data_IF_102680334659
#
_entry.id   IF_102680334659
#
_cell.length_a   1.000
_cell.length_b   1.000
_cell.length_c   1.000
_cell.angle_alpha   90.00
_cell.angle_beta   90.00
_cell.angle_gamma   90.00
#
_symmetry.space_group_name_H-M   'P 1'
#
loop_
_entity.id
_entity.type
_entity.pdbx_description
1 polymer ?
#
# COMPACT_ATOMS: atom_id res chain seq x y z
N UNK A 1 -5.69 -27.08 -4.95
CA UNK A 1 -4.13 -27.46 -4.65
C UNK A 1 -3.06 -26.25 -5.45
N UNK A 2 -4.07 -25.88 -7.15
CA UNK A 2 -3.53 -24.78 -8.04
C UNK A 2 -3.87 -23.29 -7.63
N UNK A 3 -5.15 -22.89 -7.27
CA UNK A 3 -5.01 -21.92 -6.45
C UNK A 3 -3.99 -21.16 -5.68
N UNK A 4 -3.28 -21.51 -4.79
CA UNK A 4 -2.78 -21.47 -3.33
C UNK A 4 -1.30 -20.71 -4.00
N UNK A 5 -0.76 -20.99 -4.84
CA UNK A 5 0.53 -20.02 -5.66
C UNK A 5 0.26 -19.37 -6.34
N UNK A 6 -1.46 -19.02 -6.64
CA UNK A 6 -1.85 -18.00 -7.75
C UNK A 6 -2.17 -16.93 -6.43
N UNK A 7 -2.79 -17.33 -5.26
CA UNK A 7 -3.23 -16.23 -4.42
C UNK A 7 -1.47 -15.74 -3.57
N UNK A 8 -0.65 -16.46 -3.40
CA UNK A 8 0.94 -16.52 -3.13
C UNK A 8 1.27 -15.15 -3.80
N UNK A 9 0.93 -15.61 -5.36
CA UNK A 9 1.60 -14.72 -6.40
C UNK A 9 1.28 -13.57 -6.63
N UNK A 10 -0.18 -13.13 -6.07
CA UNK A 10 -0.95 -12.15 -6.10
C UNK A 10 -0.52 -10.94 -4.78
N UNK A 11 -0.27 -11.57 -3.57
CA UNK A 11 0.71 -10.91 -2.29
C UNK A 11 1.91 -10.54 -2.96
N UNK A 12 2.55 -10.78 -3.69
CA UNK A 12 3.93 -10.47 -4.78
C UNK A 12 3.44 -9.61 -5.52
N UNK A 13 2.56 -9.55 -6.38
CA UNK A 13 2.30 -8.30 -7.40
C UNK A 13 1.68 -7.43 -6.86
N UNK A 14 1.26 -7.24 -5.84
CA UNK A 14 0.87 -6.13 -5.34
C UNK A 14 2.06 -5.48 -4.48
N UNK A 15 3.42 -5.71 -3.90
CA UNK A 15 4.18 -4.92 -3.71
C UNK A 15 4.85 -4.04 -4.94
N UNK A 16 4.50 -4.80 -6.04
CA UNK A 16 5.08 -4.30 -7.22
C UNK A 16 4.50 -2.86 -7.54
N UNK A 17 3.00 -2.75 -7.10
CA UNK A 17 2.08 -2.08 -7.59
C UNK A 17 2.27 -0.73 -6.39
N UNK A 18 2.51 -1.13 -5.17
CA UNK A 18 3.33 -0.33 -4.20
C UNK A 18 4.67 0.12 -4.84
N UNK A 19 5.81 0.16 -5.02
CA UNK A 19 6.87 0.83 -5.62
C UNK A 19 6.74 1.52 -6.88
N UNK A 20 5.77 1.15 -8.08
CA UNK A 20 4.58 1.93 -8.72
C UNK A 20 4.48 3.54 -8.53
N UNK A 21 3.54 3.44 -7.45
CA UNK A 21 2.95 4.06 -6.53
C UNK A 21 4.06 5.44 -5.86
N UNK A 22 5.05 4.23 -5.09
CA UNK A 22 6.63 5.23 -4.34
C UNK A 22 7.19 6.09 -5.54
N UNK A 23 6.91 5.73 -6.69
CA UNK A 23 7.52 6.96 -7.85
C UNK A 23 7.31 8.34 -8.33
N UNK A 24 6.20 8.88 -7.23
CA UNK A 24 5.52 9.82 -7.23
C UNK A 24 5.80 11.01 -8.49
N UNK A 25 5.01 10.55 -9.72
CA UNK A 25 4.97 11.06 -10.70
C UNK A 25 4.37 12.34 -11.19
N UNK A 26 4.34 13.42 -10.12
CA UNK A 26 3.34 14.29 -9.87
C UNK A 26 3.24 15.12 -11.01
N UNK A 27 4.11 15.29 -11.69
CA UNK A 27 4.53 16.23 -12.98
C UNK A 27 4.17 15.52 -14.54
N UNK A 28 4.23 14.23 -14.53
CA UNK A 28 4.03 13.10 -16.04
C UNK A 28 2.79 12.63 -15.60
N UNK A 29 1.66 12.88 -14.39
CA UNK A 29 0.20 12.38 -14.58
C UNK A 29 -0.47 12.66 -16.06
N UNK A 30 -0.03 14.24 -16.06
CA UNK A 30 -1.49 14.43 -17.11
C UNK A 30 -1.00 14.36 -18.37
N UNK A 31 0.65 14.31 -18.66
CA UNK A 31 1.20 13.80 -20.06
C UNK A 31 0.79 12.15 -20.42
N UNK A 32 0.42 11.00 -18.72
CA UNK A 32 0.11 9.84 -18.99
C UNK A 32 -1.26 9.85 -19.14
N UNK A 33 -1.74 11.08 -18.86
CA UNK A 33 -3.44 10.64 -18.95
C UNK A 33 -3.81 11.83 -20.66
N UNK A 34 -3.35 12.51 -20.75
CA UNK A 34 -3.02 13.08 -22.33
C UNK A 34 -2.96 12.23 -23.73
N UNK A 35 -1.82 11.78 -22.89
CA UNK A 35 -0.92 10.75 -23.90
C UNK A 35 -1.73 9.17 -24.40
N UNK A 36 -2.63 9.10 -23.22
CA UNK A 36 -3.47 7.62 -23.07
C UNK A 36 -4.55 8.08 -24.05
N UNK A 37 -5.24 9.28 -23.61
CA UNK A 37 -6.91 9.58 -24.48
C UNK A 37 -6.39 9.45 -25.78
N UNK A 38 -4.67 10.11 -26.73
CA UNK A 38 -4.47 10.67 -27.55
C UNK A 38 -4.49 8.92 -28.25
N UNK A 39 -3.81 8.21 -28.00
CA UNK A 39 -3.91 6.89 -28.47
C UNK A 39 -4.75 5.98 -28.11
N UNK A 40 -5.78 5.88 -27.38
CA UNK A 40 -7.21 5.49 -27.88
C UNK A 40 -8.07 6.47 -29.29
N UNK A 41 -7.86 7.34 -29.46
CA UNK A 41 -8.37 8.05 -30.53
C UNK A 41 -7.72 7.63 -31.75
N UNK A 42 -6.14 7.98 -31.90
CA UNK A 42 -5.40 8.12 -32.76
C UNK A 42 -4.97 6.39 -33.71
N UNK A 43 -4.87 5.55 -32.35
CA UNK A 43 -4.36 4.31 -32.47
C UNK A 43 -6.40 3.58 -33.61
N UNK A 44 -6.04 3.25 -34.45
CA UNK A 44 -7.29 2.22 -34.86
C UNK A 44 -6.63 0.37 -34.33
N UNK A 45 -5.70 0.11 -34.05
CA UNK A 45 -5.88 -0.88 -34.06
C UNK A 45 -6.10 -1.31 -32.29
N UNK A 46 -6.22 -2.44 -32.26
CA UNK A 46 -6.73 -2.90 -30.87
C UNK A 46 -5.87 -3.00 -30.08
N UNK A 47 -3.85 -3.36 -29.91
CA UNK A 47 -3.20 -3.23 -29.40
C UNK A 47 -3.04 -1.90 -29.02
N UNK A 48 -2.92 -0.83 -29.83
CA UNK A 48 -2.76 0.90 -29.55
C UNK A 48 -3.46 1.05 -28.39
N UNK A 49 -5.29 0.97 -28.61
CA UNK A 49 -6.10 1.42 -28.02
C UNK A 49 -5.91 0.54 -26.62
N UNK A 50 -5.50 -0.69 -26.57
CA UNK A 50 -5.64 -1.24 -25.44
C UNK A 50 -4.40 -0.54 -24.46
N UNK A 51 -3.38 -0.14 -24.86
CA UNK A 51 -1.32 0.46 -24.57
C UNK A 51 -2.60 1.82 -23.93
N UNK A 52 -3.27 2.83 -25.25
CA UNK A 52 -3.90 3.74 -24.77
C UNK A 52 -4.96 4.01 -22.89
N UNK A 53 -5.84 2.80 -23.19
CA UNK A 53 -6.27 2.21 -22.03
C UNK A 53 -5.55 2.00 -20.75
N UNK A 54 -4.57 1.62 -20.92
CA UNK A 54 -3.45 1.04 -19.64
C UNK A 54 -2.80 2.47 -19.74
N UNK A 55 -2.08 3.75 -20.38
CA UNK A 55 -1.64 4.50 -19.64
C UNK A 55 -2.33 5.36 -19.39
N UNK A 56 -3.71 5.80 -19.54
CA UNK A 56 -4.73 6.25 -18.88
C UNK A 56 -4.91 6.06 -17.70
N UNK A 57 -4.96 5.16 -17.35
CA UNK A 57 -5.52 3.83 -16.36
C UNK A 57 -4.31 4.51 -15.45
N UNK A 58 -3.07 4.35 -15.67
CA UNK A 58 -1.67 4.81 -14.74
C UNK A 58 -2.02 6.56 -14.42
N UNK A 59 -2.45 7.37 -15.30
CA UNK A 59 -2.79 8.61 -15.05
C UNK A 59 -3.80 8.94 -14.37
N UNK A 60 -5.09 7.94 -13.70
CA UNK A 60 -5.50 8.26 -13.11
C UNK A 60 -5.38 7.95 -11.72
N UNK A 61 -4.61 6.58 -12.04
CA UNK A 61 -4.38 6.38 -10.36
C UNK A 61 -3.06 7.24 -9.94
N UNK A 62 -2.39 8.03 -10.77
CA UNK A 62 -1.68 9.13 -9.68
C UNK A 62 -2.11 9.98 -9.62
N UNK A 63 -3.19 10.67 -10.66
CA UNK A 63 -3.92 11.43 -9.95
C UNK A 63 -5.10 11.81 -8.68
N UNK A 64 -5.49 10.12 -8.57
CA UNK A 64 -6.19 9.59 -7.52
C UNK A 64 -5.43 9.68 -5.84
N UNK A 65 -4.39 9.38 -6.68
CA UNK A 65 -3.13 9.81 -5.08
C UNK A 65 -3.21 10.95 -4.75
N UNK A 66 -2.83 11.79 -5.67
CA UNK A 66 -2.69 13.39 -5.62
C UNK A 66 -3.86 14.30 -4.88
N UNK A 67 -5.09 13.49 -5.27
CA UNK A 67 -6.29 14.23 -4.99
C UNK A 67 -6.36 13.56 -3.50
N UNK A 68 -6.22 11.97 -3.53
CA UNK A 68 -5.94 11.54 -1.69
C UNK A 68 -5.48 12.39 -1.40
N UNK A 69 -4.17 12.24 -1.19
CA UNK A 69 -3.06 13.25 -0.38
C UNK A 69 -3.04 15.09 -0.38
N UNK A 70 -4.06 15.80 -0.78
CA UNK A 70 -4.45 16.76 -0.67
C UNK A 70 -5.34 16.83 -0.12
N UNK A 71 -6.83 15.39 0.32
CA UNK A 71 -7.55 15.40 0.96
C UNK A 71 -7.07 15.06 2.49
N UNK A 72 -5.77 14.23 2.54
CA UNK A 72 -5.41 14.18 4.32
C UNK A 72 -4.42 14.78 4.53
N UNK A 73 -3.88 15.70 3.50
CA UNK A 73 -2.97 17.01 4.59
C UNK A 73 -3.80 17.95 5.69
N UNK A 74 -5.15 18.43 5.43
CA UNK A 74 -5.11 18.75 7.02
C UNK A 74 -5.48 18.32 7.89
N UNK A 75 -5.47 16.73 7.79
CA UNK A 75 -5.39 15.64 8.79
C UNK A 75 -4.43 15.96 9.64
N UNK A 76 -3.40 15.74 8.40
CA UNK A 76 -1.38 15.82 9.04
C UNK A 76 -1.05 16.61 9.92
N UNK A 77 -2.09 18.08 9.61
CA UNK A 77 -2.03 19.37 11.00
C UNK A 77 -2.58 19.17 11.95
N UNK A 78 -3.96 17.73 12.17
CA UNK A 78 -3.83 17.64 13.63
C UNK A 78 -3.69 17.36 14.42
N UNK A 79 -3.22 17.94 15.97
CA UNK A 79 -2.54 17.46 16.89
C UNK A 79 -3.30 15.84 17.14
N UNK A 80 -4.47 15.53 17.29
CA UNK A 80 -5.05 14.73 17.50
C UNK A 80 -4.33 13.32 16.55
N UNK A 81 -4.87 13.69 15.44
CA UNK A 81 -4.06 12.23 14.12
C UNK A 81 -1.97 12.06 14.94
N UNK A 82 -1.48 13.44 15.11
CA UNK A 82 -0.11 13.17 15.87
C UNK A 82 -0.23 11.80 16.96
N UNK A 83 -0.72 12.58 18.28
CA UNK A 83 -0.98 11.78 19.30
C UNK A 83 -1.62 10.36 19.11
N UNK A 84 -2.31 10.17 18.00
CA UNK A 84 -2.41 8.85 17.54
C UNK A 84 -1.55 8.26 16.91
N UNK A 85 -0.65 8.64 15.76
CA UNK A 85 0.30 7.85 15.54
C UNK A 85 1.39 7.96 16.38
N UNK A 86 1.72 8.39 17.23
CA UNK A 86 2.51 8.28 18.19
C UNK A 86 2.18 7.28 18.82
N UNK A 87 1.63 6.97 19.18
CA UNK A 87 0.79 5.29 20.03
C UNK A 87 1.26 4.23 18.99
N UNK A 88 1.11 4.28 17.87
CA UNK A 88 0.68 3.40 16.77
C UNK A 88 2.19 3.26 16.99
N UNK A 89 2.73 4.38 17.00
CA UNK A 89 4.61 3.78 16.45
C UNK A 89 5.01 2.90 17.74
N UNK A 90 4.55 3.79 19.51
CA UNK A 90 5.11 2.83 19.90
C UNK A 90 4.59 1.20 20.49
N UNK A 91 3.23 1.03 19.63
CA UNK A 91 2.88 -0.24 19.83
C UNK A 91 2.85 -0.89 19.06
N UNK A 92 3.33 -2.14 18.35
CA UNK A 92 3.01 -2.39 17.33
C UNK A 92 2.11 -3.06 17.04
N UNK A 93 1.30 -4.09 17.90
CA UNK A 93 -0.41 -4.49 18.14
C UNK A 93 -0.88 -3.13 17.63
N UNK A 94 -1.15 -1.94 18.23
CA UNK A 94 -1.84 -1.07 17.46
C UNK A 94 -1.94 -0.87 16.04
N UNK A 95 -0.61 -0.42 15.58
CA UNK A 95 0.03 -0.83 14.06
C UNK A 95 -1.04 -1.44 13.08
N UNK A 96 -0.44 -2.93 13.80
CA UNK A 96 -1.71 -3.99 13.31
C UNK A 96 -3.25 -3.62 12.94
N UNK A 97 -3.40 -3.31 14.40
CA UNK A 97 -4.78 -2.96 14.43
C UNK A 97 -5.25 -2.17 13.35
N UNK A 98 -4.63 -0.75 13.36
CA UNK A 98 -4.88 0.30 12.42
C UNK A 98 -4.94 -0.42 10.86
N UNK A 99 -3.99 -0.79 10.64
CA UNK A 99 -3.60 -1.29 9.09
C UNK A 99 -4.68 -2.07 8.48
N UNK A 100 -4.79 -3.22 9.77
CA UNK A 100 -6.26 -3.87 9.28
C UNK A 100 -7.60 -3.28 8.83
N UNK A 101 -7.83 -2.48 10.42
CA UNK A 101 -9.15 -1.73 9.98
C UNK A 101 -9.07 -0.37 8.81
N UNK A 102 -8.09 -0.66 8.41
CA UNK A 102 -7.78 0.49 7.15
C UNK A 102 -7.88 -0.65 5.79
N UNK A 103 -7.73 -1.80 6.30
CA UNK A 103 -7.86 -2.16 4.61
C UNK A 103 -9.27 -2.81 4.80
N UNK A 104 -10.26 -3.48 6.17
CA UNK A 104 -11.44 -3.54 6.17
C UNK A 104 -12.54 -2.43 5.63
N UNK A 105 -12.20 -1.34 6.07
CA UNK A 105 -12.56 -0.14 5.44
C UNK A 105 -12.36 0.17 3.93
N UNK A 106 -11.68 0.20 3.56
CA UNK A 106 -10.95 0.64 1.95
C UNK A 106 -11.35 -0.47 0.98
N UNK A 107 -11.04 -1.64 1.46
CA UNK A 107 -10.94 -2.79 0.49
C UNK A 107 -10.31 -2.60 -0.31
N UNK A 108 -9.34 -1.67 -0.45
CA UNK A 108 -8.00 -2.22 -1.09
C UNK A 108 -6.45 -1.76 -0.49
N UNK A 109 -5.92 -2.90 -0.19
CA UNK A 109 -5.00 -2.76 0.05
C UNK A 109 -3.61 -1.52 -0.54
N UNK A 110 -3.56 -2.00 -1.77
CA UNK A 110 -2.89 -0.74 -2.92
C UNK A 110 -3.50 0.81 -2.27
N UNK A 111 -4.84 1.05 -2.03
CA UNK A 111 -4.95 1.97 -1.48
C UNK A 111 -4.84 2.97 -0.18
N UNK A 112 -4.70 1.59 0.86
CA UNK A 112 -4.10 1.96 2.13
C UNK A 112 -2.39 1.79 2.14
N UNK A 113 -1.80 1.29 1.05
CA UNK A 113 -0.68 1.10 0.99
C UNK A 113 -0.10 2.62 0.60
N UNK A 114 -0.98 3.39 -0.45
CA UNK A 114 -0.44 4.82 -0.81
C UNK A 114 -1.19 5.81 0.35
N UNK A 115 -1.96 5.65 1.06
CA UNK A 115 -2.28 6.12 2.41
C UNK A 115 -1.30 6.39 3.01
N UNK A 116 -0.76 5.03 3.31
CA UNK A 116 0.26 4.94 4.51
C UNK A 116 2.07 5.75 4.14
N UNK A 117 1.74 5.17 2.43
CA UNK A 117 3.32 6.40 1.85
C UNK A 117 3.01 7.35 2.41
N UNK A 118 1.96 8.10 2.13
CA UNK A 118 1.37 9.87 2.00
C UNK A 118 1.60 10.31 3.07
N UNK A 119 1.26 9.62 4.72
CA UNK A 119 1.26 9.82 5.43
C UNK A 119 2.74 9.99 6.29
N UNK A 120 3.65 8.66 5.50
CA UNK A 120 4.61 8.64 6.31
C UNK A 120 6.18 10.01 5.59
N UNK A 121 5.86 10.10 4.21
CA UNK A 121 6.19 11.10 3.77
C UNK A 121 6.18 12.28 4.10
N UNK A 122 4.89 12.87 5.08
CA UNK A 122 5.01 13.66 4.98
C UNK A 122 5.89 14.32 6.52
N UNK A 123 6.21 15.55 6.63
CA UNK A 123 7.27 15.88 7.37
C UNK A 123 7.01 15.88 8.82
N UNK A 124 7.41 15.23 10.03
CA UNK A 124 7.33 15.10 11.01
C UNK A 124 7.12 16.92 11.74
N UNK A 125 7.60 17.28 13.17
CA UNK A 125 7.90 18.26 13.60
C UNK A 125 9.16 19.02 14.08
N UNK A 126 10.14 17.80 13.46
CA UNK A 126 11.54 18.11 12.95
C UNK A 126 11.93 18.42 11.78
N UNK A 127 11.01 18.22 10.81
CA UNK A 127 10.84 18.65 9.74
C UNK A 127 12.30 17.68 8.29
N UNK A 128 12.68 16.96 9.36
CA UNK A 128 14.15 15.63 8.96
C UNK A 128 12.85 14.51 9.21
N UNK A 129 12.35 14.28 9.94
CA UNK A 129 11.67 12.87 10.03
C UNK A 129 10.84 12.61 9.32
N UNK A 130 9.72 11.32 8.63
CA UNK A 130 8.20 11.35 8.60
C UNK A 130 7.53 11.34 9.88
N UNK A 131 6.33 11.94 9.66
CA UNK A 131 5.39 11.45 10.44
C UNK A 131 5.26 10.79 11.29
N UNK A 132 5.61 9.08 10.27
CA UNK A 132 5.65 7.97 10.63
C UNK A 132 6.55 7.25 9.98
N UNK A 133 7.63 6.94 11.47
CA UNK A 133 8.81 5.84 11.04
C UNK A 133 8.91 4.94 10.30
N UNK A 134 9.70 4.57 10.02
CA UNK A 134 9.67 2.53 9.27
C UNK A 134 9.33 1.58 10.06
N UNK A 135 9.77 1.97 11.60
CA UNK A 135 9.41 0.62 12.66
C UNK A 135 8.16 0.88 13.25
N UNK A 136 7.20 2.09 12.71
CA UNK A 136 5.80 1.77 12.72
C UNK A 136 5.36 2.03 11.84
N UNK A 137 5.29 2.08 10.52
CA UNK A 137 4.95 1.80 9.30
C UNK A 137 4.71 0.08 8.72
N UNK A 138 5.99 -0.35 9.37
CA UNK A 138 6.04 -2.01 9.61
C UNK A 138 4.36 -2.52 9.83
N UNK A 139 4.16 -2.35 10.75
CA UNK A 139 3.16 -2.97 11.90
C UNK A 139 1.85 -2.92 11.05
N UNK A 140 1.93 -1.40 10.66
CA UNK A 140 0.37 -1.21 9.74
C UNK A 140 0.41 -2.20 8.68
N UNK A 141 1.59 -1.83 7.79
CA UNK A 141 1.10 -2.37 6.61
C UNK A 141 1.61 -3.75 6.75
N UNK A 142 1.87 -4.85 8.22
CA UNK A 142 1.52 -6.22 8.53
C UNK A 142 0.32 -6.26 8.31
N UNK A 143 -0.83 -5.46 8.69
CA UNK A 143 -1.97 -5.29 9.27
C UNK A 143 -2.80 -5.26 8.10
N UNK A 144 -2.44 -4.22 6.82
CA UNK A 144 -3.23 -4.54 5.72
C UNK A 144 -2.87 -5.47 5.26
N UNK A 145 -1.99 -6.26 4.95
CA UNK A 145 -1.90 -7.52 4.43
C UNK A 145 -2.58 -8.57 4.89
N UNK A 146 -2.73 -8.35 6.48
CA UNK A 146 -4.03 -9.62 7.19
C UNK A 146 -5.12 -8.88 6.65
N UNK A 147 -5.60 -7.76 6.35
CA UNK A 147 -6.64 -7.21 6.24
C UNK A 147 -7.02 -7.58 4.56
N UNK A 148 -6.44 -7.64 3.78
CA UNK A 148 -6.99 -8.19 2.53
C UNK A 148 -7.22 -9.41 2.57
N UNK A 149 -6.88 -10.35 3.23
CA UNK A 149 -7.44 -11.99 2.96
C UNK A 149 -8.74 -11.65 4.04
N UNK A 150 -9.60 -10.76 4.51
CA UNK A 150 -10.57 -11.03 4.37
C UNK A 150 -12.04 -11.04 3.36
N UNK A 151 -11.14 -9.78 2.34
CA UNK A 151 -12.17 -10.28 0.96
C UNK A 151 -12.08 -11.62 0.05
N UNK A 152 -10.79 -12.40 0.59
CA UNK A 152 -11.02 -14.22 0.09
C UNK A 152 -11.80 -14.83 1.26
N UNK A 153 -12.07 -14.36 2.42
CA UNK A 153 -12.85 -15.18 3.23
C UNK A 153 -14.25 -14.95 3.14
N UNK A 154 -14.81 -13.63 2.61
CA UNK A 154 -16.23 -12.86 2.43
C UNK A 154 -16.19 -13.99 1.12
N UNK A 155 -15.37 -14.21 0.03
CA UNK A 155 -16.15 -14.48 -0.96
C UNK A 155 -16.29 -16.38 -0.86
N UNK A 156 -15.62 -16.86 0.16
CA UNK A 156 -15.53 -17.74 0.22
C UNK A 156 -17.18 -18.35 0.90
N UNK A 157 -17.86 -17.81 1.54
CA UNK A 157 -19.32 -17.85 2.00
C UNK A 157 -20.02 -18.26 1.34
N UNK A 158 -20.62 -19.17 1.50
CA UNK A 158 -21.52 -20.25 0.45
C UNK A 158 -21.00 -20.93 -0.50
N UNK A 159 -19.31 -21.17 -0.50
CA UNK A 159 -18.76 -21.61 -1.39
C UNK A 159 -17.64 -23.10 -1.10
N UNK A 160 -18.15 -24.06 -1.97
CA UNK A 160 -17.22 -25.04 -1.55
C UNK A 160 -16.04 -25.33 -0.75
N UNK A 161 -15.88 -26.38 -0.54
CA UNK A 161 -14.79 -26.52 0.63
C UNK A 161 -13.41 -26.02 -0.28
N UNK A 162 -12.80 -26.21 -1.53
CA UNK A 162 -11.87 -25.64 -1.76
C UNK A 162 -11.93 -24.18 -1.94
N UNK A 163 -12.56 -23.62 -1.86
CA UNK A 163 -12.73 -22.33 -2.05
C UNK A 163 -11.96 -21.72 -0.51
N UNK A 164 -12.71 -22.16 0.33
CA UNK A 164 -12.73 -22.25 2.05
C UNK A 164 -11.22 -22.60 2.48
N UNK A 165 -10.94 -23.33 1.97
CA UNK A 165 -9.23 -23.79 1.76
C UNK A 165 -8.50 -23.01 1.36
N UNK A 166 -8.72 -22.53 0.17
CA UNK A 166 -7.78 -21.15 -0.29
C UNK A 166 -7.77 -20.15 0.39
N UNK A 167 -9.34 -19.53 0.88
CA UNK A 167 -9.05 -18.35 2.06
C UNK A 167 -8.59 -18.50 3.38
N UNK A 168 -8.67 -19.55 3.61
CA UNK A 168 -8.04 -20.13 5.16
C UNK A 168 -6.40 -20.19 4.65
N UNK A 169 -5.93 -20.71 3.25
CA UNK A 169 -4.59 -20.61 3.36
C UNK A 169 -3.83 -19.36 3.16
N UNK A 170 -4.66 -18.51 2.50
CA UNK A 170 -4.20 -16.86 2.09
C UNK A 170 -4.24 -16.41 3.78
N UNK A 171 -5.43 -16.81 4.51
CA UNK A 171 -5.12 -15.73 5.88
C UNK A 171 -4.28 -16.46 6.96
N UNK A 172 -4.03 -18.08 6.25
CA UNK A 172 -2.73 -18.80 7.64
C UNK A 172 -1.04 -17.79 7.43
N UNK A 173 -0.92 -17.73 5.65
CA UNK A 173 0.65 -17.10 5.38
C UNK A 173 0.18 -15.81 5.17
N UNK A 174 -0.82 -14.72 5.33
CA UNK A 174 -0.68 -13.33 5.86
C UNK A 174 -0.12 -13.66 7.70
N UNK A 175 -0.97 -14.29 8.12
CA UNK A 175 -1.24 -14.00 9.85
C UNK A 175 0.09 -14.61 10.53
N UNK A 176 0.73 -15.59 9.55
CA UNK A 176 2.06 -16.18 10.05
C UNK A 176 3.58 -15.01 9.79
N UNK A 177 2.73 -15.15 8.47
CA UNK A 177 4.37 -14.01 7.89
C UNK A 177 4.22 -12.55 8.95
N UNK A 178 2.96 -11.82 9.30
CA UNK A 178 2.59 -10.52 10.07
C UNK A 178 3.51 -11.07 11.58
N UNK A 179 3.05 -12.20 11.75
CA UNK A 179 3.85 -12.62 13.61
C UNK A 179 5.13 -12.74 13.64
N UNK A 180 5.69 -13.11 12.16
CA UNK A 180 7.02 -13.18 12.10
C UNK A 180 7.88 -12.13 11.97
N UNK A 181 7.37 -11.86 11.33
CA UNK A 181 7.67 -9.73 10.72
C UNK A 181 7.81 -9.03 11.93
N UNK A 182 7.01 -9.20 13.01
CA UNK A 182 6.80 -8.18 14.12
C UNK A 182 7.35 -8.85 15.39
N UNK A 183 7.66 -10.16 15.47
CA UNK A 183 8.64 -10.49 16.03
C UNK A 183 10.25 -10.41 16.01
N UNK A 184 10.63 -9.87 14.61
CA UNK A 184 11.23 -9.85 14.49
C UNK A 184 11.84 -7.95 13.63
N UNK A 185 10.67 -7.54 14.47
CA UNK A 185 10.16 -5.71 13.63
C UNK A 185 11.77 -4.84 13.37
N UNK A 186 12.94 -5.26 15.09
CA UNK A 186 14.15 -4.30 14.80
C UNK A 186 15.31 -4.54 13.97
N UNK A 187 15.35 -6.23 13.60
CA UNK A 187 16.37 -6.68 12.36
C UNK A 187 15.48 -6.68 11.28
N UNK A 188 14.36 -6.22 10.93
CA UNK A 188 13.83 -5.99 9.69
C UNK A 188 13.92 -4.79 9.15
N UNK A 189 13.37 -3.75 10.11
CA UNK A 189 13.15 -2.54 9.66
C UNK A 189 15.03 -2.25 9.87
N UNK A 190 15.96 -2.80 10.50
CA UNK A 190 17.23 -2.21 10.06
C UNK A 190 18.09 -2.89 9.02
N UNK A 191 17.37 -4.04 8.12
CA UNK A 191 17.61 -4.35 6.97
C UNK A 191 16.98 -3.71 6.18
N UNK A 192 16.02 -3.26 6.12
CA UNK A 192 15.20 -2.33 4.53
C UNK A 192 16.01 -1.37 5.22
N UNK A 193 16.50 -0.27 5.90
CA UNK A 193 16.88 0.80 5.98
C UNK A 193 18.53 0.85 5.27
N UNK A 194 19.31 -0.55 5.35
CA UNK A 194 20.42 -0.48 4.98
C UNK A 194 20.54 -1.07 3.38
N UNK A 195 19.08 -1.23 2.80
CA UNK A 195 18.86 -1.47 1.69
C UNK A 195 18.43 -0.19 1.11
N UNK A 196 18.04 0.67 1.76
CA UNK A 196 16.64 2.13 1.36
C UNK A 196 18.29 3.04 0.73
N UNK A 197 17.57 3.72 -0.38
CA UNK A 197 18.50 4.52 -0.67
C UNK A 197 18.63 5.66 0.27
N UNK A 198 20.19 6.13 0.12
CA UNK A 198 20.09 7.47 1.38
C UNK A 198 19.44 9.04 0.85
N UNK A 199 18.80 9.32 1.95
CA UNK A 199 18.63 10.89 1.99
C UNK A 199 17.71 11.49 3.17
N UNK A 200 17.36 12.18 3.43
CA UNK A 200 16.30 12.53 4.48
C UNK A 200 15.20 11.33 4.44
N UNK A 201 14.58 10.96 5.84
CA UNK A 201 13.87 9.64 5.92
C UNK A 201 12.40 10.22 5.53
N UNK A 202 12.05 11.35 5.43
CA UNK A 202 10.49 11.78 5.05
C UNK A 202 10.44 11.60 3.51
N UNK A 203 11.70 12.00 2.66
CA UNK A 203 11.45 11.94 1.41
C UNK A 203 12.10 10.48 0.66
N UNK A 204 12.33 9.41 1.31
CA UNK A 204 12.75 8.10 1.04
C UNK A 204 11.89 6.83 1.65
N UNK A 205 11.30 7.41 3.06
CA UNK A 205 10.23 6.46 3.60
C UNK A 205 9.06 5.48 2.85
N UNK A 206 8.43 6.43 2.20
CA UNK A 206 7.70 5.75 0.76
C UNK A 206 8.08 5.00 -0.29
N UNK A 207 9.45 4.65 -0.04
CA UNK A 207 10.29 3.74 -0.75
C UNK A 207 10.94 2.32 -0.22
N UNK A 208 10.47 3.00 1.06
CA UNK A 208 11.09 1.38 2.23
C UNK A 208 10.00 0.51 2.34
#
# INVERSE_FOLDING_TARGET
RQAVPVVFGANIGTTVTAQLLAFQVEQGRYLLLFGGVLLCFACKGQKGRCAGEALFGFGLLFEGITVMSSALQPLTESPQLWQWLVRVQANPALGLLAGLGMTLTVQSSSATIAMLQTVAAQPGPDGVHGLLSLAGAIPVLLGDNIGTTITAVLASIGQGKDAKRVAAAHAIFNLSGAAVCCGLLGPFAALVQRLSPAGPECAVIARQ
#
